data_IF_234276689242
#
_entry.id   IF_234276689242
#
_cell.length_a   1.000
_cell.length_b   1.000
_cell.length_c   1.000
_cell.angle_alpha   90.00
_cell.angle_beta   90.00
_cell.angle_gamma   90.00
#
_symmetry.space_group_name_H-M   'P 1'
#
loop_
_entity.id
_entity.type
_entity.pdbx_description
1 polymer ?
#
# COMPACT_ATOMS: atom_id res chain seq x y z
N UNK A 1 12.41 -23.35 -17.33
CA UNK A 1 12.63 -22.22 -17.03
C UNK A 1 11.16 -20.38 -17.25
N UNK A 2 10.26 -20.98 -16.84
CA UNK A 2 9.46 -19.97 -17.66
C UNK A 2 8.74 -19.33 -16.13
N UNK A 3 8.26 -19.67 -15.35
CA UNK A 3 8.06 -19.19 -13.91
C UNK A 3 8.53 -17.93 -13.52
N UNK A 4 9.48 -17.83 -13.55
CA UNK A 4 10.33 -16.46 -12.87
C UNK A 4 10.00 -16.08 -13.93
N UNK A 5 9.63 -15.26 -15.12
CA UNK A 5 9.30 -14.17 -15.76
C UNK A 5 8.30 -13.36 -15.35
N UNK A 6 7.24 -14.43 -15.34
CA UNK A 6 5.66 -13.84 -14.86
C UNK A 6 5.39 -13.36 -13.27
N UNK A 7 6.87 -13.28 -12.49
CA UNK A 7 6.82 -12.69 -11.17
C UNK A 7 7.80 -11.93 -11.41
N UNK A 8 7.45 -11.45 -12.56
CA UNK A 8 8.74 -9.48 -12.55
C UNK A 8 7.85 -8.32 -11.50
N UNK A 9 7.09 -8.47 -11.41
CA UNK A 9 6.02 -7.18 -10.02
C UNK A 9 6.82 -7.73 -8.92
N UNK A 10 6.66 -8.87 -8.45
CA UNK A 10 7.77 -9.27 -7.18
C UNK A 10 8.31 -9.01 -6.91
N UNK A 11 9.57 -9.28 -7.72
CA UNK A 11 10.69 -8.89 -8.43
C UNK A 11 10.74 -7.36 -8.41
N UNK A 12 10.41 -6.55 -8.78
CA UNK A 12 10.22 -5.64 -8.84
C UNK A 12 10.16 -4.31 -7.37
N UNK A 13 9.28 -5.26 -6.76
CA UNK A 13 8.52 -5.26 -5.34
C UNK A 13 9.70 -5.12 -4.21
N UNK A 14 10.35 -6.52 -4.47
CA UNK A 14 11.18 -6.72 -3.96
C UNK A 14 13.06 -5.66 -3.30
N UNK A 15 12.96 -5.38 -5.41
CA UNK A 15 14.52 -4.38 -5.23
C UNK A 15 14.18 -3.36 -4.50
N UNK A 16 12.56 -2.78 -4.80
CA UNK A 16 12.18 -1.33 -4.72
C UNK A 16 12.62 -1.40 -2.59
N UNK A 17 12.06 -2.70 -2.30
CA UNK A 17 11.63 -2.79 -0.72
C UNK A 17 13.59 -3.16 -0.13
N UNK A 18 14.34 -3.34 -0.82
CA UNK A 18 15.44 -3.26 -0.13
C UNK A 18 16.38 -2.16 -0.69
N UNK A 19 15.89 -1.59 -1.86
CA UNK A 19 16.56 0.01 -2.23
C UNK A 19 16.25 0.86 -0.82
N UNK A 20 14.81 0.81 -0.79
CA UNK A 20 14.09 1.90 -0.16
C UNK A 20 14.42 1.73 2.01
N UNK A 21 14.72 0.76 2.72
CA UNK A 21 14.84 -0.01 3.53
C UNK A 21 16.27 -0.19 4.00
N UNK A 22 17.36 -0.04 3.03
CA UNK A 22 18.63 -0.83 3.72
C UNK A 22 19.66 -0.28 4.00
N UNK A 23 19.16 1.18 4.16
CA UNK A 23 20.04 2.50 4.94
C UNK A 23 19.12 2.61 6.40
N UNK A 24 17.62 1.90 6.76
CA UNK A 24 17.37 2.31 7.58
C UNK A 24 16.22 2.58 7.42
N UNK A 25 14.94 3.19 8.48
CA UNK A 25 13.62 4.07 8.13
C UNK A 25 13.45 5.17 7.49
N UNK A 26 13.11 5.59 6.34
CA UNK A 26 12.83 6.26 5.63
C UNK A 26 11.76 7.30 6.83
N UNK A 27 11.76 8.85 6.91
CA UNK A 27 10.89 9.44 7.49
C UNK A 27 9.67 9.09 7.71
N UNK A 28 8.90 9.07 8.81
CA UNK A 28 7.51 8.72 9.30
C UNK A 28 6.01 9.28 8.46
N UNK A 29 6.91 11.02 8.48
CA UNK A 29 5.91 11.57 7.24
C UNK A 29 6.43 10.86 5.67
N UNK A 30 7.39 10.96 4.67
CA UNK A 30 7.43 10.41 3.93
C UNK A 30 6.47 8.98 3.54
N UNK A 31 6.71 8.22 4.31
CA UNK A 31 5.98 6.50 4.86
C UNK A 31 4.43 6.87 4.67
N UNK A 32 4.05 8.05 5.37
CA UNK A 32 2.71 8.58 5.56
C UNK A 32 2.12 8.79 4.88
N UNK A 33 2.96 9.72 3.79
CA UNK A 33 2.45 10.40 2.43
C UNK A 33 2.22 9.20 1.63
N UNK A 34 3.06 7.95 1.35
CA UNK A 34 2.85 7.42 0.83
C UNK A 34 1.84 6.49 0.84
N UNK A 35 1.13 5.71 1.84
CA UNK A 35 0.01 4.91 2.32
C UNK A 35 -1.09 5.80 1.88
N UNK A 36 -0.91 7.31 1.73
CA UNK A 36 -2.18 7.76 1.38
C UNK A 36 -1.94 8.10 -0.39
N UNK A 37 -0.77 8.13 -0.89
CA UNK A 37 -0.61 8.41 -2.25
C UNK A 37 -1.27 7.01 -3.10
N UNK A 38 -0.72 5.70 -2.19
CA UNK A 38 -1.06 4.24 -3.03
C UNK A 38 -2.55 4.64 -2.96
N UNK A 39 -3.13 4.80 -1.95
CA UNK A 39 -4.60 4.54 -2.07
C UNK A 39 -5.49 5.71 -3.40
N UNK A 40 -4.91 6.77 -2.97
CA UNK A 40 -5.04 7.50 -4.33
C UNK A 40 -4.82 6.94 -5.36
N UNK A 41 -3.44 6.09 -6.16
CA UNK A 41 -3.69 5.53 -7.00
C UNK A 41 -4.80 4.80 -7.31
N UNK A 42 -5.13 3.94 -6.23
CA UNK A 42 -6.47 3.14 -6.50
C UNK A 42 -7.90 4.02 -7.27
N UNK A 43 -8.21 5.24 -6.97
CA UNK A 43 -9.04 6.23 -7.85
C UNK A 43 -8.69 6.53 -8.72
N UNK A 44 -7.62 6.31 -9.44
CA UNK A 44 -7.02 6.35 -10.54
C UNK A 44 -7.02 5.54 -11.53
N UNK A 45 -6.84 4.82 -11.06
CA UNK A 45 -6.98 3.38 -11.65
C UNK A 45 -8.44 3.01 -12.15
N UNK A 46 -9.34 3.10 -10.99
CA UNK A 46 -10.32 3.06 -11.21
C UNK A 46 -11.32 3.80 -11.55
N UNK A 47 -10.84 5.14 -11.76
CA UNK A 47 -11.32 5.88 -12.93
C UNK A 47 -10.84 5.93 -14.58
N UNK A 48 -9.81 5.42 -14.51
CA UNK A 48 -9.05 5.04 -16.12
C UNK A 48 -9.65 3.80 -16.81
N UNK A 49 -10.29 2.54 -15.69
CA UNK A 49 -10.53 1.60 -16.01
C UNK A 49 -12.06 1.51 -15.99
N UNK A 50 -12.52 2.59 -15.74
CA UNK A 50 -14.49 2.78 -15.56
C UNK A 50 -15.25 2.21 -14.75
N UNK A 51 -13.87 1.25 -13.77
CA UNK A 51 -14.40 0.60 -12.72
C UNK A 51 -15.39 1.23 -11.86
N UNK A 52 -15.21 2.58 -11.25
CA UNK A 52 -15.67 3.86 -10.43
C UNK A 52 -17.52 4.07 -11.10
N UNK A 53 -17.99 3.21 -11.99
CA UNK A 53 -19.05 3.78 -12.31
C UNK A 53 -20.04 2.52 -11.90
N UNK A 54 -19.16 1.23 -11.38
CA UNK A 54 -20.27 0.19 -10.81
C UNK A 54 -19.95 0.52 -9.34
N UNK A 55 -21.68 -0.52 -9.08
CA UNK A 55 -22.14 0.57 -7.62
C UNK A 55 -21.76 -0.29 -6.72
N UNK A 56 -21.55 0.87 -5.72
CA UNK A 56 -20.70 0.44 -4.05
C UNK A 56 -19.49 0.90 -4.51
N UNK A 57 -18.22 0.50 -5.94
CA UNK A 57 -16.59 0.70 -6.15
C UNK A 57 -16.79 2.10 -5.73
N UNK A 58 -16.72 3.35 -6.04
CA UNK A 58 -16.35 4.52 -5.91
C UNK A 58 -16.83 4.76 -4.24
N UNK A 59 -17.47 4.55 -3.44
CA UNK A 59 -18.14 4.43 -2.22
C UNK A 59 -16.61 3.57 -1.65
N UNK A 60 -16.46 2.41 -2.01
CA UNK A 60 -15.61 1.66 -1.29
C UNK A 60 -14.24 2.67 -1.54
N UNK A 61 -13.61 2.76 -2.35
CA UNK A 61 -12.37 3.40 -2.72
C UNK A 61 -12.00 4.70 -1.80
N UNK A 62 -13.00 5.70 -1.79
CA UNK A 62 -13.13 6.98 -1.22
C UNK A 62 -13.35 6.12 0.44
N UNK A 63 -13.61 5.61 1.20
CA UNK A 63 -14.08 5.13 1.89
C UNK A 63 -11.99 4.84 2.64
N UNK A 64 -11.83 3.74 1.92
CA UNK A 64 -10.39 3.48 1.82
C UNK A 64 -9.61 4.61 2.08
N UNK A 65 -9.36 5.36 1.36
CA UNK A 65 -8.87 6.45 1.12
C UNK A 65 -8.51 7.70 2.26
N UNK A 66 -10.13 7.78 2.72
CA UNK A 66 -10.71 8.59 4.43
C UNK A 66 -9.63 7.35 5.24
N UNK A 67 -9.94 6.19 5.33
CA UNK A 67 -9.37 5.44 6.40
C UNK A 67 -8.04 5.10 6.54
N UNK A 68 -6.89 4.93 5.06
CA UNK A 68 -6.11 5.08 4.88
C UNK A 68 -5.22 6.38 5.47
N UNK A 69 -5.58 7.50 4.98
CA UNK A 69 -5.21 9.07 5.44
C UNK A 69 -5.72 9.50 7.11
N UNK A 70 -6.53 8.94 7.79
CA UNK A 70 -7.03 9.21 8.71
C UNK A 70 -5.97 8.14 9.78
N UNK A 71 -5.62 7.12 9.38
CA UNK A 71 -4.17 6.37 9.57
C UNK A 71 -2.98 6.79 9.60
N UNK A 72 -2.52 7.66 8.40
CA UNK A 72 -1.54 8.32 8.61
C UNK A 72 -1.38 9.64 8.86
N UNK A 73 -2.55 10.49 9.47
CA UNK A 73 -2.78 11.67 10.61
C UNK A 73 -2.17 11.45 11.76
N UNK A 74 -2.73 9.98 12.15
CA UNK A 74 -3.31 10.04 13.65
C UNK A 74 -1.67 9.31 13.87
N UNK A 75 -1.21 8.51 12.77
CA UNK A 75 0.30 8.17 13.22
C UNK A 75 1.70 9.49 13.04
N UNK A 76 1.10 10.16 12.85
CA UNK A 76 1.64 11.76 12.89
C UNK A 76 1.63 12.61 13.81
N UNK A 77 0.13 12.83 14.64
CA UNK A 77 -0.35 12.99 15.55
C UNK A 77 0.03 12.43 17.48
N UNK A 78 0.50 11.36 17.07
CA UNK A 78 0.45 10.30 18.42
C UNK A 78 2.13 10.52 18.55
N UNK A 79 2.80 10.20 19.81
CA UNK A 79 4.54 9.93 20.11
C UNK A 79 5.04 9.45 18.98
N UNK A 80 6.74 9.79 18.45
CA UNK A 80 6.86 8.93 17.58
C UNK A 80 7.19 7.51 17.83
N UNK A 81 6.92 6.56 18.88
CA UNK A 81 7.02 5.49 19.22
C UNK A 81 5.77 4.69 18.76
N UNK A 82 4.77 5.38 19.05
CA UNK A 82 3.46 4.60 18.54
C UNK A 82 2.93 4.69 17.28
N UNK A 83 3.52 6.13 16.72
CA UNK A 83 3.40 6.31 15.48
C UNK A 83 3.80 5.41 13.95
N UNK A 84 4.75 4.99 14.50
CA UNK A 84 5.34 3.70 13.78
C UNK A 84 4.38 2.31 13.88
N UNK A 85 4.08 2.23 14.98
CA UNK A 85 2.76 1.31 15.27
C UNK A 85 1.57 1.14 14.21
N UNK A 86 1.51 2.42 14.72
CA UNK A 86 -0.03 3.34 13.73
C UNK A 86 0.11 3.02 12.32
N UNK A 87 1.33 3.34 11.90
CA UNK A 87 1.44 3.41 10.72
C UNK A 87 1.86 2.36 9.46
N UNK A 88 2.22 1.22 10.51
CA UNK A 88 2.43 -0.22 10.23
C UNK A 88 1.24 -1.00 10.15
N UNK A 89 0.18 -0.84 10.96
CA UNK A 89 -1.24 -1.08 11.14
C UNK A 89 -1.67 -0.41 9.83
N UNK A 90 -1.61 0.78 9.88
CA UNK A 90 -2.10 1.50 7.69
C UNK A 90 -1.67 0.40 6.98
N UNK A 91 -0.32 0.33 6.70
CA UNK A 91 0.59 -0.51 5.32
C UNK A 91 -0.24 -2.06 5.40
N UNK A 92 -0.60 -2.47 6.87
CA UNK A 92 -1.08 -3.89 6.48
C UNK A 92 -2.67 -3.90 6.17
N UNK A 93 -2.66 -2.78 6.92
CA UNK A 93 -4.31 -2.57 6.03
C UNK A 93 -4.68 -2.56 4.42
N UNK A 94 -3.36 -1.87 4.15
CA UNK A 94 -3.34 -1.41 2.56
C UNK A 94 -2.69 -2.83 1.79
N UNK A 95 -2.02 -3.63 2.27
CA UNK A 95 -1.64 -4.68 1.98
C UNK A 95 -3.05 -5.62 1.57
N UNK A 96 -4.03 -5.87 2.97
CA UNK A 96 -5.25 -6.47 3.25
C UNK A 96 -5.78 -6.43 1.78
N UNK A 97 -6.10 -4.90 1.62
CA UNK A 97 -6.74 -4.17 0.81
C UNK A 97 -6.06 -4.28 -0.91
N UNK A 98 -5.04 -4.89 -1.07
CA UNK A 98 -4.06 -5.10 -2.26
C UNK A 98 -4.57 -6.47 -2.76
N UNK A 99 -4.44 -7.53 -1.30
CA UNK A 99 -5.06 -8.16 -1.42
C UNK A 99 -6.39 -9.10 -2.04
N UNK A 100 -7.38 -8.23 -1.53
CA UNK A 100 -8.79 -8.25 -2.06
C UNK A 100 -9.18 -7.71 -3.13
N UNK A 101 -8.16 -6.72 -3.71
CA UNK A 101 -8.24 -6.44 -5.75
C UNK A 101 -7.91 -7.39 -5.73
N UNK A 102 -6.66 -7.97 -5.85
CA UNK A 102 -6.02 -9.12 -6.49
C UNK A 102 -6.40 -10.31 -6.78
N UNK A 103 -7.46 -10.70 -5.64
CA UNK A 103 -8.03 -11.70 -5.60
C UNK A 103 -9.68 -10.95 -7.02
N UNK A 104 -10.05 -10.13 -6.47
CA UNK A 104 -11.48 -9.18 -6.96
C UNK A 104 -10.98 -9.01 -8.54
N UNK A 105 -9.81 -9.03 -9.09
CA UNK A 105 -9.48 -8.64 -10.24
C UNK A 105 -9.62 -7.15 -10.81
N UNK A 106 -10.50 -6.67 -9.80
CA UNK A 106 -11.00 -5.55 -10.27
C UNK A 106 -9.93 -3.73 -9.65
N UNK A 107 -10.33 -2.59 -10.16
CA UNK A 107 -9.84 -1.42 -9.58
C UNK A 107 -8.75 -1.30 -10.17
N UNK A 108 -7.28 -2.15 -9.81
CA UNK A 108 -6.34 -1.98 -9.89
C UNK A 108 -5.96 -2.85 -11.37
N UNK A 109 -4.65 -3.17 -12.03
CA UNK A 109 -4.29 -4.01 -12.55
C UNK A 109 -3.23 -5.41 -11.85
N UNK A 110 -3.51 -6.68 -12.33
CA UNK A 110 -3.55 -7.42 -11.18
C UNK A 110 -1.88 -7.63 -10.88
N UNK A 111 -0.71 -7.28 -11.79
CA UNK A 111 0.53 -6.76 -11.13
C UNK A 111 1.30 -5.87 -10.84
N UNK A 112 0.13 -5.01 -10.31
CA UNK A 112 -0.20 -3.63 -9.68
C UNK A 112 -0.61 -3.93 -8.14
N UNK A 113 -1.39 -4.43 -7.99
CA UNK A 113 -2.16 -5.02 -6.62
C UNK A 113 -1.21 -6.41 -6.33
N UNK A 114 0.00 -7.19 -7.06
CA UNK A 114 0.60 -7.64 -7.03
C UNK A 114 2.08 -7.17 -6.15
N UNK A 115 2.67 -6.14 -6.52
CA UNK A 115 4.01 -5.40 -6.23
C UNK A 115 3.26 -4.48 -4.82
N UNK A 116 2.08 -3.88 -5.07
CA UNK A 116 1.70 -3.10 -3.55
C UNK A 116 1.49 -4.03 -2.48
N UNK A 117 1.24 -5.10 -2.59
CA UNK A 117 1.32 -6.04 -1.20
C UNK A 117 2.28 -6.26 -0.91
N UNK A 118 3.23 -6.43 -1.50
CA UNK A 118 5.00 -6.72 -1.27
C UNK A 118 5.01 -5.86 -0.55
N UNK A 119 5.26 -4.52 -1.40
CA UNK A 119 5.92 -3.08 -0.60
C UNK A 119 5.63 -3.10 0.42
N UNK A 120 4.05 -3.07 0.90
CA UNK A 120 3.16 -2.91 1.91
C UNK A 120 3.57 -3.81 3.01
N UNK A 121 3.50 -4.73 2.85
CA UNK A 121 3.49 -6.11 3.65
C UNK A 121 5.00 -5.99 4.44
N UNK A 122 6.23 -5.87 3.08
CA UNK A 122 7.37 -5.92 3.87
C UNK A 122 7.94 -4.63 4.65
N UNK A 123 7.06 -3.18 3.99
CA UNK A 123 7.36 -2.05 4.61
C UNK A 123 6.93 -1.91 6.14
N UNK A 124 5.64 -2.49 6.58
CA UNK A 124 4.92 -2.72 7.71
C UNK A 124 5.90 -3.66 8.46
N UNK A 125 6.46 -4.45 7.93
CA UNK A 125 7.51 -5.28 8.79
C UNK A 125 8.80 -4.78 9.13
N UNK A 126 9.19 -3.76 8.21
CA UNK A 126 10.38 -3.36 8.29
C UNK A 126 10.20 -2.00 9.67
N UNK A 127 8.63 -1.44 9.33
CA UNK A 127 8.20 -0.44 10.42
C UNK A 127 8.06 -0.98 11.86
N UNK A 128 8.07 -2.40 11.57
CA UNK A 128 7.78 -2.86 13.35
C UNK A 128 9.10 -3.14 13.92
N UNK A 129 10.16 -3.77 12.84
CA UNK A 129 11.51 -4.56 13.68
C UNK A 129 12.95 -3.64 13.29
N UNK A 130 12.68 -2.27 12.90
CA UNK A 130 13.54 -1.35 12.86
C UNK A 130 12.82 -0.12 13.77
N UNK A 131 11.80 0.42 13.89
CA UNK A 131 11.33 1.61 14.37
C UNK A 131 12.10 1.83 16.29
#
# INVERSE_FOLDING_TARGET
MSTLKHRWPTWFALALVVATFADGLPALEFLAWLLVGMSVCYLIFGALRGELRRPGVLMLQTAGLLGFGVLAMVALAVDHSLGWYVLAAGWLGHAAWDFAHHRAKMVVPRAWAEWCFVVDLLGAAAMIFMS
#
